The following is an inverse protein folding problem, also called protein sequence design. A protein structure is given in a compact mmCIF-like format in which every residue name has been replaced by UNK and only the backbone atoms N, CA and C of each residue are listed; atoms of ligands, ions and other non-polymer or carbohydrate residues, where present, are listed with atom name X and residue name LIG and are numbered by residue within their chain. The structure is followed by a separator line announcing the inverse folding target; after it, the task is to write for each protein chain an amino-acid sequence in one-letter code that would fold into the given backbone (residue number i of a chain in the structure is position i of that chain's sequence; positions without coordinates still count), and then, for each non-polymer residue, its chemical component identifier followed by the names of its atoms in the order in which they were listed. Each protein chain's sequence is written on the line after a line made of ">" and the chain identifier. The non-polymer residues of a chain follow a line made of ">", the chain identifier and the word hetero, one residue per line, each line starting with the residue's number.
data_IF_136401467514
#
_entry.id   IF_136401467514
#
_cell.length_a   1.000
_cell.length_b   1.000
_cell.length_c   1.000
_cell.angle_alpha   90.00
_cell.angle_beta   90.00
_cell.angle_gamma   90.00
#
_symmetry.space_group_name_H-M   'P 1'
#
loop_
_entity.id
_entity.type
_entity.pdbx_description
1 polymer ?
#
# COMPACT_ATOMS: atom_id res chain seq x y z
N UNK A 1 11.75 -9.19 14.10
CA UNK A 1 12.42 -7.85 14.07
C UNK A 1 10.91 -7.16 13.38
N UNK A 2 10.07 -6.27 13.81
CA UNK A 2 9.19 -5.72 13.35
C UNK A 2 9.05 -4.88 11.84
N UNK A 3 8.97 -4.67 11.11
CA UNK A 3 8.57 -4.21 9.72
C UNK A 3 9.25 -2.72 9.93
N UNK A 4 10.21 -2.05 9.18
CA UNK A 4 10.37 -0.63 9.38
C UNK A 4 9.64 -0.01 8.72
N UNK A 5 8.40 0.95 8.49
CA UNK A 5 8.05 1.83 8.17
C UNK A 5 8.16 3.68 7.95
N UNK A 6 8.73 3.58 7.03
CA UNK A 6 8.90 5.29 6.83
C UNK A 6 7.62 5.96 6.76
N UNK A 7 8.01 7.36 7.16
CA UNK A 7 5.98 8.43 6.87
C UNK A 7 6.92 9.64 5.96
N UNK A 8 6.16 10.04 5.68
CA UNK A 8 6.21 11.21 4.71
C UNK A 8 6.86 12.33 5.41
N UNK A 9 7.51 12.83 4.78
CA UNK A 9 8.55 14.00 5.62
C UNK A 9 7.89 15.65 5.33
N UNK A 10 6.80 16.21 6.43
CA UNK A 10 6.61 17.88 6.90
C UNK A 10 7.62 19.07 6.77
N UNK A 11 7.75 19.32 5.89
CA UNK A 11 9.17 20.64 5.61
C UNK A 11 8.27 21.80 5.31
N UNK A 12 8.75 23.13 6.03
CA UNK A 12 8.35 24.49 6.10
C UNK A 12 8.76 24.70 4.60
N UNK A 13 7.49 25.26 3.65
CA UNK A 13 7.53 25.87 2.23
C UNK A 13 7.77 27.26 2.20
N UNK A 14 8.28 28.08 1.06
CA UNK A 14 9.24 29.46 1.45
C UNK A 14 8.05 30.29 1.86
N UNK A 15 6.49 30.42 1.55
CA UNK A 15 5.56 30.96 2.73
C UNK A 15 4.84 30.99 3.54
N UNK A 16 5.58 29.84 4.39
CA UNK A 16 5.16 29.35 5.40
C UNK A 16 4.25 27.96 5.50
N UNK A 17 4.16 27.51 4.00
CA UNK A 17 2.76 26.35 4.00
C UNK A 17 3.43 25.06 4.37
N UNK A 18 3.07 24.19 4.68
CA UNK A 18 3.73 22.59 5.00
C UNK A 18 3.69 22.12 3.47
N UNK A 19 5.00 21.24 2.89
CA UNK A 19 4.98 21.04 2.42
C UNK A 19 5.35 19.32 2.71
N UNK A 20 4.13 18.08 2.09
CA UNK A 20 4.08 16.97 2.36
C UNK A 20 5.59 16.51 1.45
N UNK A 21 6.83 15.71 1.54
CA UNK A 21 7.64 15.06 0.68
C UNK A 21 7.16 13.69 0.69
N UNK A 22 6.88 12.74 -0.09
CA UNK A 22 6.59 11.21 -0.46
C UNK A 22 7.90 10.69 -0.09
N UNK A 23 7.83 9.61 0.26
CA UNK A 23 8.87 8.65 0.39
C UNK A 23 9.42 8.44 -0.85
N UNK A 24 10.48 8.27 -0.47
CA UNK A 24 11.60 8.49 -2.03
C UNK A 24 12.24 6.42 -1.84
N UNK A 25 11.02 5.84 -2.80
CA UNK A 25 11.05 4.42 -2.94
C UNK A 25 12.37 3.99 -3.25
N UNK A 26 13.16 5.28 -4.17
CA UNK A 26 14.30 4.41 -4.61
C UNK A 26 15.75 4.27 -3.58
N UNK A 27 15.40 4.97 -2.46
CA UNK A 27 16.21 4.76 -1.67
C UNK A 27 17.16 3.30 -0.82
N UNK A 28 17.88 2.87 -0.31
CA UNK A 28 17.96 0.96 -0.07
C UNK A 28 16.89 1.00 1.16
N UNK A 29 15.96 -0.02 1.00
CA UNK A 29 15.22 -0.36 2.14
C UNK A 29 15.82 -0.18 3.38
N UNK A 30 15.32 0.51 4.32
CA UNK A 30 14.65 0.58 5.49
C UNK A 30 15.45 -0.84 6.66
N UNK A 31 14.78 -1.64 5.67
CA UNK A 31 14.62 -2.96 6.58
C UNK A 31 15.71 -3.69 6.14
N UNK A 32 16.85 -2.83 5.80
CA UNK A 32 18.26 -3.85 5.24
C UNK A 32 18.35 -5.04 4.57
N UNK A 33 17.30 -5.26 3.90
CA UNK A 33 16.88 -6.37 2.79
C UNK A 33 16.56 -5.25 1.46
N UNK A 34 16.81 -5.87 0.52
CA UNK A 34 16.27 -5.51 -0.76
C UNK A 34 14.79 -6.99 -1.62
N UNK A 35 14.45 -6.27 -2.48
CA UNK A 35 13.77 -7.47 -2.58
C UNK A 35 12.96 -7.06 -4.27
N UNK A 36 13.57 -7.94 -5.20
CA UNK A 36 13.35 -7.65 -6.48
C UNK A 36 11.56 -7.85 -6.47
N UNK A 37 11.01 -8.43 -6.23
CA UNK A 37 9.19 -8.79 -7.19
C UNK A 37 8.79 -8.92 -5.57
N UNK A 38 7.15 -8.26 -5.54
CA UNK A 38 6.47 -8.15 -5.05
C UNK A 38 5.63 -8.74 -5.75
N UNK A 39 4.65 -9.65 -5.06
CA UNK A 39 3.22 -10.21 -5.43
C UNK A 39 1.75 -9.97 -4.60
N UNK A 40 1.48 -9.21 -5.12
CA UNK A 40 -0.43 -8.91 -4.12
C UNK A 40 -1.06 -9.70 -4.76
N UNK A 41 -1.82 -10.32 -3.27
CA UNK A 41 -2.97 -11.10 -3.50
C UNK A 41 -4.20 -9.75 -3.25
N UNK A 42 -4.53 -8.96 -4.21
CA UNK A 42 -5.30 -7.82 -4.00
C UNK A 42 -6.79 -8.52 -3.35
N UNK A 43 -7.23 -9.81 -3.49
CA UNK A 43 -8.52 -9.56 -2.83
C UNK A 43 -7.94 -9.91 -0.89
N UNK A 44 -6.53 -10.33 -0.46
CA UNK A 44 -6.14 -9.80 0.71
C UNK A 44 -6.22 -8.47 1.67
N UNK A 45 -6.20 -7.42 0.14
CA UNK A 45 -5.92 -5.74 0.99
C UNK A 45 -7.65 -5.38 0.37
N UNK A 46 -9.10 -5.77 -1.05
CA UNK A 46 -9.91 -5.23 -0.84
C UNK A 46 -10.83 -5.34 0.14
N UNK A 47 -10.85 -6.99 0.52
CA UNK A 47 -11.72 -7.27 2.01
C UNK A 47 -11.21 -6.30 3.21
N UNK A 48 -10.26 -6.40 4.00
CA UNK A 48 -10.19 -5.20 4.79
C UNK A 48 -10.34 -3.69 4.31
N UNK A 49 -10.40 -3.46 3.15
CA UNK A 49 -10.79 -2.13 3.07
C UNK A 49 -12.15 -1.57 2.66
N UNK A 50 -12.78 -2.73 2.66
CA UNK A 50 -14.06 -2.74 2.74
C UNK A 50 -15.13 -3.26 3.68
N UNK A 51 -14.84 -3.91 4.36
CA UNK A 51 -15.07 -4.21 5.67
C UNK A 51 -13.97 -4.10 6.23
N UNK A 52 -13.77 -2.48 7.76
CA UNK A 52 -12.62 -3.09 8.37
C UNK A 52 -13.27 -2.96 9.97
N UNK A 53 -12.29 -3.58 10.09
CA UNK A 53 -12.62 -3.83 11.81
C UNK A 53 -12.28 -2.24 12.41
N UNK A 54 -13.53 -1.50 13.28
CA UNK A 54 -12.73 -1.00 14.12
C UNK A 54 -13.44 0.55 13.38
N UNK A 55 -13.80 0.73 12.02
CA UNK A 55 -14.32 1.72 11.22
C UNK A 55 -15.56 1.62 10.43
N UNK A 56 -16.35 2.55 9.97
CA UNK A 56 -17.16 2.08 9.18
C UNK A 56 -16.82 2.12 8.07
N UNK A 57 -17.14 1.19 7.65
CA UNK A 57 -17.09 0.73 5.66
C UNK A 57 -17.89 2.12 5.08
N UNK A 58 -16.44 2.06 3.72
CA UNK A 58 -16.63 3.02 2.54
C UNK A 58 -18.24 3.38 2.04
N UNK A 59 -18.89 4.16 2.11
CA UNK A 59 -19.69 4.42 1.51
C UNK A 59 -20.50 4.54 -0.05
N UNK A 60 -19.14 4.96 -0.99
CA UNK A 60 -18.98 4.89 -1.64
C UNK A 60 -17.64 4.26 -2.68
N UNK A 61 -17.53 3.63 -4.16
CA UNK A 61 -16.57 3.01 -4.14
C UNK A 61 -15.60 3.49 -4.52
N UNK A 62 -15.05 5.37 -4.96
CA UNK A 62 -14.44 6.05 -4.32
C UNK A 62 -13.81 5.90 -3.54
N UNK A 63 -13.99 6.63 -2.27
CA UNK A 63 -13.83 5.84 -0.81
C UNK A 63 -13.22 4.40 -0.50
N UNK A 64 -13.60 3.63 -1.17
CA UNK A 64 -13.27 1.75 -0.61
C UNK A 64 -12.02 2.62 -1.93
N UNK A 65 -12.20 2.71 -3.22
CA UNK A 65 -10.49 2.68 -4.30
C UNK A 65 -9.57 3.96 -3.31
N UNK A 66 -9.68 5.26 -2.69
CA UNK A 66 -8.81 5.65 -1.86
C UNK A 66 -8.11 4.95 -0.82
N UNK A 67 -8.64 4.17 -0.09
CA UNK A 67 -8.69 3.21 0.84
C UNK A 67 -7.62 1.88 0.33
N UNK A 68 -7.95 1.30 -0.71
CA UNK A 68 -7.20 0.10 -1.59
C UNK A 68 -5.74 0.74 -1.82
N UNK A 69 -6.00 2.23 -2.56
CA UNK A 69 -4.80 2.99 -2.95
C UNK A 69 -3.96 3.15 -2.04
N UNK A 70 -4.34 3.58 -0.59
CA UNK A 70 -3.86 4.07 0.35
C UNK A 70 -3.06 2.58 1.29
N UNK A 71 -3.59 1.43 1.41
CA UNK A 71 -3.11 0.06 1.79
C UNK A 71 -1.67 -0.22 0.63
N UNK A 72 -2.14 -0.31 -0.46
CA UNK A 72 -1.44 -0.76 -1.38
C UNK A 72 -0.04 0.21 -1.42
N UNK A 73 -0.13 1.39 -1.46
CA UNK A 73 1.15 2.50 -1.40
C UNK A 73 2.06 1.96 -0.20
N UNK A 74 1.45 2.03 1.28
CA UNK A 74 1.75 1.35 2.26
C UNK A 74 2.74 0.14 2.17
N UNK A 75 1.92 -0.87 1.80
CA UNK A 75 3.00 -2.58 1.46
C UNK A 75 3.87 -2.10 0.63
N UNK A 76 3.48 -1.08 -0.72
CA UNK A 76 4.67 -1.05 -1.41
C UNK A 76 5.95 -0.22 -1.01
N UNK A 77 5.88 0.75 0.31
CA UNK A 77 6.79 1.47 0.75
C UNK A 77 7.87 1.28 1.10
N UNK A 78 7.04 -0.11 2.49
CA UNK A 78 7.55 -1.04 2.91
C UNK A 78 8.96 -2.24 2.15
N UNK A 79 8.23 -2.49 1.27
CA UNK A 79 9.28 -3.90 0.13
C UNK A 79 9.87 -2.92 -0.69
N UNK A 80 9.32 -1.90 -1.29
CA UNK A 80 10.26 -1.13 -2.22
C UNK A 80 10.64 -2.29 -3.55
N UNK A 81 9.75 -2.88 -4.12
CA UNK A 81 9.98 -3.87 -5.16
C UNK A 81 11.25 -2.99 -6.58
N UNK A 82 12.58 -3.87 -6.77
CA UNK A 82 13.25 -3.34 -7.89
C UNK A 82 12.97 -3.57 -8.93
N UNK A 83 12.32 -4.88 -9.34
CA UNK A 83 11.90 -5.25 -11.07
C UNK A 83 10.30 -5.38 -10.58
N UNK A 84 9.84 -6.13 -10.08
CA UNK A 84 8.09 -6.45 -10.21
C UNK A 84 7.56 -6.02 -9.21
N UNK A 85 6.33 -5.65 -9.61
CA UNK A 85 5.01 -5.51 -8.74
C UNK A 85 3.86 -6.15 -9.20
N UNK A 86 3.42 -7.15 -8.91
CA UNK A 86 2.64 -7.76 -9.54
C UNK A 86 1.01 -7.77 -8.61
N UNK A 87 0.15 -7.70 -9.09
CA UNK A 87 -1.09 -7.65 -8.38
C UNK A 87 -2.33 -8.11 -9.11
N UNK A 88 -2.56 -9.25 -8.04
CA UNK A 88 -3.37 -10.21 -9.01
C UNK A 88 -4.85 -9.83 -7.99
N UNK A 89 -5.47 -9.80 -9.10
CA UNK A 89 -7.08 -10.09 -8.41
C UNK A 89 -7.98 -11.30 -9.02
N UNK A 90 -8.48 -11.99 -8.36
CA UNK A 90 -9.33 -13.14 -8.26
C UNK A 90 -10.05 -13.30 -9.43
N UNK A 91 -9.91 -14.13 -10.40
CA UNK A 91 -10.78 -14.24 -11.68
C UNK A 91 -11.59 -15.62 -11.48
N UNK A 92 -12.77 -16.12 -12.19
CA UNK A 92 -13.66 -16.92 -11.94
C UNK A 92 -12.74 -18.20 -11.34
N UNK A 93 -12.82 -18.86 -10.03
CA UNK A 93 -12.20 -19.86 -9.58
C UNK A 93 -12.82 -21.29 -10.12
N UNK A 94 -11.87 -22.28 -10.18
CA UNK A 94 -12.15 -23.85 -10.53
C UNK A 94 -13.13 -24.43 -9.64
N UNK A 95 -14.10 -25.29 -9.48
CA UNK A 95 -15.08 -25.90 -8.89
C UNK A 95 -14.84 -26.60 -7.66
N UNK A 96 -13.55 -26.82 -7.45
CA UNK A 96 -13.31 -27.03 -6.24
C UNK A 96 -13.34 -26.20 -5.45
N UNK A 97 -13.00 -25.02 -5.55
CA UNK A 97 -12.58 -23.87 -4.84
C UNK A 97 -13.94 -23.04 -4.21
N UNK A 98 -15.27 -23.31 -4.90
CA UNK A 98 -16.70 -22.81 -5.17
C UNK A 98 -17.22 -23.15 -3.91
#
# INVERSE_FOLDING_TARGET
>A
YPVAEEEDTKIPGENGETITVPINMASANPNGMEFDNLYLDMNGIVHPCTHPEGKPAPETEEEMMVEIFKYTERVVNMVRPRKLLFMAIDGVAPRAKM
#
